data_IF_442952927087
#
_entry.id   IF_442952927087
#
_cell.length_a   1.000
_cell.length_b   1.000
_cell.length_c   1.000
_cell.angle_alpha   90.00
_cell.angle_beta   90.00
_cell.angle_gamma   90.00
#
_symmetry.space_group_name_H-M   'P 1'
#
loop_
_entity.id
_entity.type
_entity.pdbx_description
1 polymer ?
#
# COMPACT_ATOMS: atom_id res chain seq x y z
N UNK A 1 -4.25 -9.42 -22.18
CA UNK A 1 -3.83 -8.64 -20.95
C UNK A 1 -4.96 -9.68 -20.22
N UNK A 2 -4.69 -10.13 -18.73
CA UNK A 2 -5.49 -10.41 -17.64
C UNK A 2 -6.34 -8.91 -17.31
N UNK A 3 -7.41 -9.60 -16.70
CA UNK A 3 -8.43 -8.38 -15.88
C UNK A 3 -7.49 -7.91 -14.91
N UNK A 4 -6.84 -8.44 -13.88
CA UNK A 4 -5.73 -8.15 -13.18
C UNK A 4 -5.26 -7.18 -13.22
N UNK A 5 -4.45 -7.47 -14.70
CA UNK A 5 -3.70 -6.72 -14.88
C UNK A 5 -4.32 -4.78 -15.97
N UNK A 6 -5.62 -5.26 -16.21
CA UNK A 6 -5.85 -3.78 -16.53
C UNK A 6 -6.40 -3.28 -15.35
N UNK A 7 -7.44 -3.93 -14.02
CA UNK A 7 -7.50 -3.32 -13.18
C UNK A 7 -6.21 -2.62 -12.65
N UNK A 8 -4.79 -3.09 -12.32
CA UNK A 8 -3.87 -2.67 -11.69
C UNK A 8 -3.49 -1.16 -12.56
N UNK A 9 -3.48 -1.38 -14.22
CA UNK A 9 -2.81 -0.13 -15.02
C UNK A 9 -3.67 0.86 -14.66
N UNK A 10 -5.42 0.74 -14.66
CA UNK A 10 -6.25 1.57 -14.59
C UNK A 10 -6.68 1.99 -13.68
N UNK A 11 -5.78 1.74 -12.44
CA UNK A 11 -5.88 2.29 -11.06
C UNK A 11 -4.45 3.35 -11.06
N UNK A 12 -3.39 2.62 -11.57
CA UNK A 12 -2.13 3.17 -11.58
C UNK A 12 -2.61 4.86 -12.31
N UNK A 13 -2.87 4.83 -13.69
CA UNK A 13 -3.06 5.63 -14.57
C UNK A 13 -4.08 6.51 -14.00
N UNK A 14 -5.25 6.42 -13.03
CA UNK A 14 -6.05 7.05 -13.01
C UNK A 14 -5.50 7.64 -11.56
N UNK A 15 -5.06 7.24 -10.52
CA UNK A 15 -3.80 8.34 -9.84
C UNK A 15 -3.33 9.07 -10.77
N UNK A 16 -2.56 8.84 -11.51
CA UNK A 16 -1.78 9.62 -12.38
C UNK A 16 -2.20 10.88 -12.87
N UNK A 17 -3.48 10.59 -13.18
CA UNK A 17 -4.32 11.69 -14.03
C UNK A 17 -5.17 12.62 -12.79
N UNK A 18 -5.96 11.73 -11.84
CA UNK A 18 -5.94 12.99 -10.60
C UNK A 18 -4.92 13.85 -10.14
N UNK A 19 -4.07 13.42 -9.96
CA UNK A 19 -2.61 14.15 -9.57
C UNK A 19 -2.54 15.00 -10.17
N UNK A 20 -2.72 15.07 -11.69
CA UNK A 20 -2.08 16.35 -12.21
C UNK A 20 -3.04 17.83 -11.91
N UNK A 21 -3.81 17.25 -11.49
CA UNK A 21 -5.27 18.15 -11.23
C UNK A 21 -4.59 18.98 -9.79
N UNK A 22 -4.29 18.27 -8.71
CA UNK A 22 -4.00 18.84 -7.40
C UNK A 22 -2.80 19.26 -6.83
N UNK A 23 -1.91 19.14 -8.14
CA UNK A 23 -0.62 20.30 -8.35
C UNK A 23 0.19 19.21 -7.37
N UNK A 24 1.61 19.49 -7.46
CA UNK A 24 2.92 18.89 -7.23
C UNK A 24 3.04 19.16 -5.39
N UNK A 25 2.60 20.32 -4.74
CA UNK A 25 2.82 20.39 -3.61
C UNK A 25 1.72 19.64 -2.62
N UNK A 26 0.55 19.50 -3.15
CA UNK A 26 -0.70 18.51 -2.38
C UNK A 26 0.00 17.16 -2.72
N UNK A 27 0.09 16.73 -3.54
CA UNK A 27 0.73 15.40 -3.91
C UNK A 27 1.83 14.99 -3.74
N UNK A 28 2.91 15.51 -3.13
CA UNK A 28 4.26 15.35 -2.42
C UNK A 28 3.37 14.98 -1.24
N UNK A 29 2.19 15.73 -0.19
CA UNK A 29 2.16 15.39 1.31
C UNK A 29 1.46 14.47 1.10
N UNK A 30 0.27 14.05 0.16
CA UNK A 30 -0.44 13.08 -0.38
C UNK A 30 0.44 11.74 -0.17
N UNK A 31 1.44 11.87 -1.25
CA UNK A 31 2.47 10.55 -1.15
C UNK A 31 3.35 9.99 0.09
N UNK A 32 3.62 11.42 0.79
CA UNK A 32 4.42 11.36 2.11
C UNK A 32 3.66 10.63 3.03
N UNK A 33 2.22 10.95 3.04
CA UNK A 33 0.90 10.70 4.06
C UNK A 33 1.13 8.94 3.95
N UNK A 34 0.66 8.66 2.35
CA UNK A 34 0.85 7.03 2.16
C UNK A 34 2.07 6.93 2.36
N UNK A 35 3.15 6.73 1.92
CA UNK A 35 4.40 6.02 1.94
C UNK A 35 4.30 5.76 3.66
N UNK A 36 4.75 7.02 4.79
CA UNK A 36 5.11 7.12 6.14
C UNK A 36 3.99 5.99 6.66
N UNK A 37 2.68 5.94 6.39
CA UNK A 37 1.51 5.43 6.84
C UNK A 37 1.86 3.84 6.93
N UNK A 38 2.16 3.74 5.59
CA UNK A 38 2.49 2.12 5.14
C UNK A 38 3.57 1.72 5.78
N UNK A 39 4.43 2.30 6.20
CA UNK A 39 5.56 2.39 7.27
C UNK A 39 5.44 2.19 8.31
N UNK A 40 4.64 2.70 8.98
CA UNK A 40 4.05 2.62 10.43
C UNK A 40 3.09 1.47 10.38
N UNK A 41 2.35 0.90 9.57
CA UNK A 41 1.76 -0.07 10.00
C UNK A 41 2.11 -1.70 9.34
N UNK A 42 3.48 -1.47 8.67
CA UNK A 42 4.52 -2.50 8.53
C UNK A 42 5.21 -2.68 9.91
N UNK A 43 6.33 -2.02 10.46
CA UNK A 43 6.72 -1.78 11.86
C UNK A 43 5.59 -1.69 12.97
N UNK A 44 4.89 -1.53 13.28
CA UNK A 44 3.68 -1.85 14.37
C UNK A 44 3.05 -3.37 14.00
N UNK A 45 2.94 -3.72 13.07
CA UNK A 45 1.98 -4.80 12.82
C UNK A 45 2.31 -6.22 14.01
N UNK A 46 3.15 -6.55 14.01
CA UNK A 46 3.72 -7.57 15.45
C UNK A 46 3.14 -7.27 16.60
N UNK A 47 3.27 -5.72 16.93
CA UNK A 47 2.65 -5.39 17.92
C UNK A 47 1.03 -5.54 18.50
N UNK A 48 0.19 -4.63 17.21
CA UNK A 48 -0.77 -4.53 17.42
C UNK A 48 -1.61 -5.84 17.08
N UNK A 49 -1.22 -7.32 16.52
CA UNK A 49 -0.91 -7.89 15.92
C UNK A 49 -1.51 -9.17 17.73
N UNK A 50 -0.09 -8.49 18.20
CA UNK A 50 -0.09 -9.65 19.47
C UNK A 50 -1.01 -8.91 20.58
N UNK A 51 -1.76 -7.85 20.49
CA UNK A 51 -2.57 -7.63 21.56
C UNK A 51 -3.96 -7.89 21.14
N UNK A 52 -4.20 -7.67 19.83
CA UNK A 52 -5.43 -8.49 19.12
C UNK A 52 -5.88 -9.98 19.42
N UNK A 53 -4.37 -10.99 20.62
CA UNK A 53 -4.79 -11.63 20.45
C UNK A 53 -5.71 -12.08 21.32
N UNK A 54 -6.51 -11.41 22.51
CA UNK A 54 -7.63 -11.30 23.34
C UNK A 54 -8.89 -10.93 22.68
N UNK A 55 -8.67 -10.49 21.88
CA UNK A 55 -10.07 -9.81 20.73
C UNK A 55 -10.58 -11.11 19.82
N UNK A 56 -9.59 -11.58 19.17
CA UNK A 56 -9.65 -12.65 17.69
C UNK A 56 -8.44 -13.73 18.16
N UNK A 57 -8.85 -14.75 19.26
CA UNK A 57 -8.31 -15.44 19.34
C UNK A 57 -7.83 -16.55 18.05
N UNK A 58 -9.06 -16.85 17.43
CA UNK A 58 -9.28 -17.98 16.46
C UNK A 58 -8.98 -17.82 14.92
N UNK A 59 -8.57 -16.53 14.62
CA UNK A 59 -8.09 -16.25 13.15
C UNK A 59 -7.26 -15.60 13.13
N UNK A 60 -5.84 -16.31 12.91
CA UNK A 60 -4.40 -15.78 13.01
C UNK A 60 -4.43 -14.76 11.42
N UNK A 61 -5.10 -15.18 10.45
CA UNK A 61 -4.91 -14.26 9.05
C UNK A 61 -5.87 -13.00 9.80
N UNK A 62 -7.63 -13.13 9.42
CA UNK A 62 -8.03 -12.07 10.09
C UNK A 62 -7.44 -11.00 10.90
N UNK A 63 -7.46 -11.15 12.63
CA UNK A 63 -6.11 -10.65 12.89
C UNK A 63 -5.08 -10.06 12.64
N UNK A 64 -4.22 -10.56 12.10
CA UNK A 64 -2.92 -9.56 11.33
C UNK A 64 -3.55 -8.72 10.35
N UNK A 65 -4.84 -9.10 9.27
CA UNK A 65 -5.66 -8.17 8.52
C UNK A 65 -6.34 -7.26 8.93
N UNK A 66 -6.45 -7.41 10.08
CA UNK A 66 -7.37 -6.29 11.05
C UNK A 66 -6.23 -5.32 11.55
N UNK A 67 -5.12 -5.90 12.09
CA UNK A 67 -3.80 -4.97 12.63
C UNK A 67 -3.31 -3.90 11.39
N UNK A 68 -2.95 -4.32 10.36
CA UNK A 68 -2.38 -4.02 9.53
C UNK A 68 -3.64 -3.06 8.78
N UNK A 69 -4.67 -2.95 8.68
CA UNK A 69 -5.73 -2.16 7.73
C UNK A 69 -5.92 -1.19 8.80
N UNK A 70 -6.13 -1.37 10.31
CA UNK A 70 -6.23 -0.21 11.84
C UNK A 70 -4.89 0.47 11.56
N UNK A 71 -4.20 0.04 11.83
CA UNK A 71 -2.62 0.70 11.67
C UNK A 71 -2.67 1.56 10.79
N UNK A 72 -2.55 1.31 9.27
CA UNK A 72 -2.44 1.89 8.04
C UNK A 72 -3.47 3.17 8.18
N UNK A 73 -4.88 2.75 8.09
CA UNK A 73 -6.00 3.83 8.23
C UNK A 73 -5.81 4.62 9.33
N UNK A 74 -5.96 4.58 10.60
CA UNK A 74 -5.26 5.21 11.72
C UNK A 74 -4.72 6.53 11.41
N UNK A 75 -3.25 5.94 10.75
CA UNK A 75 -1.98 6.56 10.50
C UNK A 75 -1.70 7.65 9.48
N UNK A 76 -2.75 7.02 8.66
CA UNK A 76 -3.05 7.81 7.51
C UNK A 76 -4.10 8.92 7.49
N UNK A 77 -5.08 8.79 7.98
CA UNK A 77 -6.01 9.97 8.69
C UNK A 77 -5.26 10.49 9.08
N UNK A 78 -4.63 10.43 10.46
CA UNK A 78 -3.86 11.51 10.85
C UNK A 78 -2.43 12.39 10.37
N UNK A 79 -1.72 11.84 9.53
CA UNK A 79 -0.88 12.15 8.69
C UNK A 79 -1.38 13.50 7.22
N UNK A 80 -2.90 12.60 6.72
CA UNK A 80 -3.41 13.31 6.00
C UNK A 80 -4.02 14.30 6.67
N UNK A 81 -4.70 14.33 7.79
CA UNK A 81 -5.37 15.86 8.45
C UNK A 81 -3.85 16.91 8.86
N UNK A 82 -2.40 16.08 9.59
CA UNK A 82 -1.59 17.43 9.30
C UNK A 82 -1.07 18.00 7.63
N UNK A 83 -1.12 17.15 6.89
CA UNK A 83 -0.58 17.70 5.91
C UNK A 83 -2.03 19.10 4.83
N UNK A 84 -3.04 18.44 5.80
CA UNK A 84 -4.50 19.23 5.17
C UNK A 84 -4.31 20.75 5.70
N UNK A 85 -3.91 20.66 7.13
CA UNK A 85 -3.48 21.52 8.12
C UNK A 85 -1.92 22.72 7.56
N UNK A 86 -1.13 22.09 7.23
CA UNK A 86 -0.13 22.61 6.41
C UNK A 86 -0.59 23.17 5.03
N UNK A 87 -0.92 22.38 4.73
CA UNK A 87 -1.20 22.79 2.70
C UNK A 87 -1.98 23.98 2.83
N UNK A 88 -2.86 24.06 3.63
CA UNK A 88 -3.89 25.29 4.15
C UNK A 88 -3.36 26.75 4.64
N UNK A 89 -2.23 26.67 5.05
CA UNK A 89 -1.07 27.27 5.93
C UNK A 89 -0.25 28.45 4.64
N UNK A 90 -0.03 27.47 3.54
CA UNK A 90 0.62 27.73 2.57
C UNK A 90 0.35 29.32 1.62
N UNK A 91 -1.25 28.77 1.57
CA UNK A 91 -1.92 29.76 0.24
C UNK A 91 -2.12 28.91 -0.97
N UNK A 92 -3.06 29.88 -1.84
CA UNK A 92 -2.87 29.21 -3.23
C UNK A 92 -2.09 29.92 -4.30
N UNK A 93 -0.65 28.78 -4.53
CA UNK A 93 0.59 28.89 -5.66
C UNK A 93 -0.41 28.81 -6.64
N UNK A 94 -0.11 29.37 -7.32
CA UNK A 94 0.27 29.23 -9.40
C UNK A 94 0.86 28.08 -9.79
N UNK A 95 -0.06 27.14 -9.87
CA UNK A 95 0.68 25.67 -10.50
C UNK A 95 1.17 25.82 -11.86
N UNK A 96 2.95 25.53 -12.26
CA UNK A 96 2.89 25.67 -13.32
C UNK A 96 2.68 24.47 -14.62
N UNK A 97 3.36 24.49 -15.64
CA UNK A 97 3.41 22.79 -16.14
C UNK A 97 4.14 21.71 -15.53
N UNK A 98 5.59 22.36 -15.81
CA UNK A 98 6.22 21.29 -14.20
C UNK A 98 5.47 20.74 -13.55
N UNK A 99 4.93 21.60 -12.28
CA UNK A 99 4.74 21.30 -10.88
C UNK A 99 3.53 20.00 -10.93
N UNK A 100 2.61 19.93 -12.37
CA UNK A 100 2.12 19.51 -12.91
C UNK A 100 2.57 17.76 -12.99
N UNK A 101 3.46 17.86 -13.84
CA UNK A 101 4.49 16.30 -14.40
C UNK A 101 4.59 15.87 -13.46
N UNK A 102 5.95 16.65 -12.41
CA UNK A 102 5.96 16.32 -11.39
C UNK A 102 4.95 15.66 -10.01
N UNK A 103 3.42 16.82 -9.69
CA UNK A 103 2.56 15.36 -9.00
C UNK A 103 2.26 14.24 -9.54
N UNK A 104 2.25 14.19 -11.36
CA UNK A 104 2.01 12.68 -11.77
C UNK A 104 3.12 11.47 -11.60
N UNK A 105 4.13 12.15 -11.66
CA UNK A 105 5.04 10.90 -10.80
C UNK A 105 4.62 10.58 -9.13
N UNK A 106 4.75 11.36 -8.37
CA UNK A 106 4.13 11.11 -6.72
C UNK A 106 2.55 10.29 -7.23
N UNK A 107 1.74 11.22 -7.73
CA UNK A 107 0.50 10.36 -8.09
C UNK A 107 0.59 8.74 -8.10
N UNK A 108 1.80 8.55 -9.60
CA UNK A 108 1.86 7.02 -9.62
C UNK A 108 2.55 6.17 -8.53
N UNK A 109 3.74 6.73 -7.88
CA UNK A 109 4.22 6.65 -6.28
C UNK A 109 3.21 6.19 -5.96
N UNK A 110 1.90 7.08 -5.36
CA UNK A 110 0.67 6.42 -4.43
C UNK A 110 0.01 5.36 -4.98
N UNK A 111 -0.50 4.92 -6.64
CA UNK A 111 -0.94 3.83 -7.08
C UNK A 111 -0.02 2.63 -6.88
N UNK A 112 1.14 3.11 -6.80
CA UNK A 112 2.32 1.94 -6.49
C UNK A 112 2.37 1.07 -5.18
N UNK A 113 2.06 2.20 -3.96
CA UNK A 113 2.01 1.73 -3.08
C UNK A 113 0.60 1.44 -2.43
N UNK A 114 -0.69 1.76 -3.09
CA UNK A 114 -2.27 1.13 -3.16
C UNK A 114 -2.14 -0.27 -3.38
N UNK A 115 -1.36 -0.34 -4.70
CA UNK A 115 -1.53 -1.80 -4.71
C UNK A 115 -0.41 -2.98 -4.07
N UNK A 116 0.89 -2.15 -3.72
CA UNK A 116 1.27 -2.96 -2.75
C UNK A 116 0.65 -3.43 -1.04
N UNK A 117 0.09 -2.40 -1.32
CA UNK A 117 -1.33 -2.84 0.31
C UNK A 117 -2.25 -3.58 -0.40
N UNK A 118 -2.92 -4.01 -1.12
CA UNK A 118 -3.84 -4.93 -1.64
C UNK A 118 -2.78 -5.91 -1.88
N UNK A 119 -1.95 -6.24 -2.43
CA UNK A 119 -1.30 -7.42 -2.49
C UNK A 119 -0.60 -8.15 -1.72
N UNK A 120 -0.46 -7.50 -0.27
CA UNK A 120 -0.05 -7.80 0.83
C UNK A 120 -1.59 -8.25 1.87
N UNK A 121 -2.84 -7.65 1.65
CA UNK A 121 -3.99 -7.97 1.73
C UNK A 121 -4.69 -9.28 1.58
N UNK A 122 -3.97 -9.18 0.15
CA UNK A 122 -4.24 -10.42 -0.91
C UNK A 122 -3.48 -11.73 -0.37
N UNK A 123 -2.04 -11.22 0.02
CA UNK A 123 -1.52 -12.52 0.34
C UNK A 123 -2.05 -13.19 2.01
N UNK A 124 -2.88 -12.63 2.71
CA UNK A 124 -3.32 -13.15 4.02
C UNK A 124 -4.76 -13.73 3.41
N UNK A 125 -5.09 -13.93 1.82
CA UNK A 125 -6.20 -14.62 1.58
C UNK A 125 -5.79 -15.97 0.68
N UNK A 126 -7.10 -16.54 0.06
CA UNK A 126 -6.83 -17.80 -0.89
C UNK A 126 -7.09 -17.03 -2.32
N UNK A 127 -6.52 -15.42 -2.25
CA UNK A 127 -6.73 -15.08 -4.05
C UNK A 127 -5.36 -15.30 -4.60
N UNK A 128 -4.14 -15.67 -4.08
CA UNK A 128 -2.85 -15.79 -5.05
C UNK A 128 -2.98 -17.30 -5.34
N UNK A 129 -3.65 -17.97 -5.23
CA UNK A 129 -4.21 -19.64 -5.64
C UNK A 129 -4.96 -19.35 -6.69
N UNK A 130 -5.88 -18.41 -7.14
CA UNK A 130 -6.59 -18.27 -8.96
C UNK A 130 -5.79 -18.35 -9.33
N UNK A 131 -6.45 -19.13 -10.72
CA UNK A 131 -5.14 -18.48 -11.75
C UNK A 131 -5.03 -17.47 -12.63
N UNK A 132 -5.77 -15.98 -12.55
CA UNK A 132 -5.75 -15.44 -13.13
C UNK A 132 -4.99 -13.99 -12.03
N UNK A 133 -4.79 -14.57 -10.94
CA UNK A 133 -3.61 -14.32 -9.83
C UNK A 133 -2.18 -14.31 -10.50
N UNK A 134 -2.14 -16.27 -10.59
CA UNK A 134 -0.94 -16.38 -10.82
C UNK A 134 -0.50 -16.48 -12.90
N UNK A 135 -1.47 -15.82 -13.43
CA UNK A 135 -1.18 -15.30 -14.83
C UNK A 135 -0.62 -13.63 -14.63
N UNK A 136 -1.20 -12.91 -13.94
CA UNK A 136 -0.53 -11.52 -14.18
C UNK A 136 0.69 -11.08 -14.40
N UNK A 137 0.98 -10.40 -15.48
CA UNK A 137 2.54 -9.82 -15.29
C UNK A 137 2.58 -8.61 -14.41
N UNK A 138 1.72 -8.28 -13.90
CA UNK A 138 1.97 -6.82 -13.02
C UNK A 138 2.12 -7.40 -11.54
N UNK A 139 1.14 -8.07 -11.42
CA UNK A 139 1.67 -8.70 -9.79
C UNK A 139 2.95 -9.46 -10.05
N UNK A 140 3.76 -10.57 -10.91
CA UNK A 140 5.39 -10.62 -10.81
C UNK A 140 5.63 -9.77 -10.78
N UNK A 141 5.64 -8.38 -11.11
CA UNK A 141 6.37 -7.18 -10.86
C UNK A 141 6.42 -6.61 -9.06
N UNK A 142 5.48 -7.09 -8.99
CA UNK A 142 5.06 -6.69 -7.10
C UNK A 142 5.51 -8.10 -6.21
N UNK A 143 6.29 -8.75 -6.55
CA UNK A 143 6.55 -10.50 -6.25
C UNK A 143 7.56 -9.21 -4.53
N UNK A 144 8.29 -8.89 -5.64
CA UNK A 144 9.90 -8.95 -4.56
C UNK A 144 9.58 -7.90 -3.41
N UNK A 145 8.15 -6.75 -3.69
CA UNK A 145 7.85 -6.09 -2.22
C UNK A 145 7.02 -7.19 -0.95
N UNK A 146 6.00 -8.47 -1.65
CA UNK A 146 5.85 -8.73 -0.62
C UNK A 146 6.57 -9.90 -0.48
N UNK A 147 7.75 -10.24 -0.42
CA UNK A 147 9.37 -10.90 -0.45
C UNK A 147 9.62 -9.83 0.91
N UNK A 148 9.92 -8.74 0.59
CA UNK A 148 10.37 -7.89 1.58
C UNK A 148 9.87 -7.77 2.39
N UNK A 149 8.28 -7.61 2.60
CA UNK A 149 7.18 -7.19 3.36
C UNK A 149 7.53 -8.88 4.17
N UNK A 150 7.32 -9.74 3.95
CA UNK A 150 7.34 -10.98 4.75
C UNK A 150 8.65 -11.18 5.46
N UNK A 151 9.78 -10.35 5.12
CA UNK A 151 11.05 -10.62 5.18
C UNK A 151 11.39 -9.67 7.18
N UNK A 152 10.13 -8.68 6.99
CA UNK A 152 10.10 -7.23 7.83
C UNK A 152 8.90 -7.90 8.96
N UNK A 153 8.39 -9.22 8.61
CA UNK A 153 7.72 -10.16 9.45
C UNK A 153 8.36 -10.71 10.69
N UNK A 154 7.71 -10.61 11.66
CA UNK A 154 7.91 -12.00 12.88
C UNK A 154 7.41 -13.43 11.61
N UNK A 155 7.78 -14.28 12.44
CA UNK A 155 7.97 -15.56 12.08
C UNK A 155 6.39 -16.36 12.30
N UNK A 156 5.90 -16.00 12.99
CA UNK A 156 4.57 -16.38 13.31
C UNK A 156 3.63 -15.33 12.45
N UNK A 157 3.72 -14.44 11.82
CA UNK A 157 2.98 -13.57 10.79
C UNK A 157 3.47 -14.45 9.99
N UNK A 158 4.34 -14.40 9.32
CA UNK A 158 4.93 -14.99 7.90
C UNK A 158 4.33 -16.41 7.59
N UNK A 159 4.30 -17.24 8.64
CA UNK A 159 3.56 -18.32 8.38
C UNK A 159 2.16 -18.74 7.85
N UNK A 160 1.39 -17.40 7.87
CA UNK A 160 -0.28 -16.97 7.62
C UNK A 160 -0.24 -16.44 6.04
N UNK A 161 1.61 -16.36 5.50
CA UNK A 161 1.00 -15.54 3.89
C UNK A 161 1.41 -16.22 3.32
N UNK A 162 0.28 -16.29 2.32
CA UNK A 162 0.37 -17.14 1.19
C UNK A 162 0.85 -17.13 -0.05
N UNK A 163 1.91 -16.53 0.30
CA UNK A 163 2.80 -16.04 -0.90
C UNK A 163 3.97 -17.02 -1.03
N UNK A 164 3.96 -17.97 -2.38
CA UNK A 164 5.20 -18.84 -2.72
C UNK A 164 6.64 -17.70 -3.01
N UNK A 165 7.87 -17.42 -2.03
CA UNK A 165 8.84 -16.82 -2.71
C UNK A 165 9.46 -17.52 -4.03
N UNK A 166 9.94 -16.95 -4.91
CA UNK A 166 10.18 -16.93 -5.82
C UNK A 166 11.36 -18.30 -5.60
N UNK A 167 11.97 -19.00 -6.49
CA UNK A 167 12.55 -20.30 -6.56
C UNK A 167 14.14 -19.80 -6.57
N UNK A 168 14.24 -18.72 -6.32
CA UNK A 168 15.84 -18.24 -6.75
C UNK A 168 16.13 -17.90 -5.20
N UNK A 169 15.52 -18.10 -4.49
CA UNK A 169 15.47 -17.79 -2.86
C UNK A 169 15.05 -19.05 -2.02
N UNK A 170 15.60 -20.21 -2.54
CA UNK A 170 15.62 -21.15 -1.67
C UNK A 170 16.80 -21.92 -1.49
#
# INVERSE_FOLDING_TARGET
MNLTDLSIFLLILGSGIISYFNGFVRELFSFLSWSISLMIAIIFLGVLTSQLTTLIPSYPDLRITVALISLFFTSFILLEWLSYLILNSIGRTRLSIPDRILAIFFGIGRGYIIITLLIILAGLTHLPTKTGWQQSALIHHFKSVAVEFRRHLPDDIAAEFKFEPPPELQ
#
